data_IF_084172395191
#
_entry.id   IF_084172395191
#
_cell.length_a   1.000
_cell.length_b   1.000
_cell.length_c   1.000
_cell.angle_alpha   90.00
_cell.angle_beta   90.00
_cell.angle_gamma   90.00
#
_symmetry.space_group_name_H-M   'P 1'
#
loop_
_entity.id
_entity.type
_entity.pdbx_description
1 polymer ?
#
# COMPACT_ATOMS: atom_id res chain seq x y z
N UNK A 1 17.93 -24.25 2.58
CA UNK A 1 16.64 -24.03 3.22
C UNK A 1 16.43 -23.94 4.72
N UNK A 2 15.31 -23.12 5.42
CA UNK A 2 14.98 -23.16 6.78
C UNK A 2 14.08 -24.27 6.68
N UNK A 3 14.99 -25.08 7.89
CA UNK A 3 14.07 -26.14 8.38
C UNK A 3 13.12 -25.71 9.34
N UNK A 4 12.75 -24.65 9.83
CA UNK A 4 11.64 -24.57 9.98
C UNK A 4 10.33 -24.12 9.04
N UNK A 5 10.14 -23.72 8.32
CA UNK A 5 9.51 -23.41 6.83
C UNK A 5 9.31 -24.57 6.27
N UNK A 6 10.59 -26.07 6.42
CA UNK A 6 10.19 -26.83 5.02
C UNK A 6 9.37 -27.88 6.25
N UNK A 7 8.17 -28.27 5.51
CA UNK A 7 7.32 -29.09 6.24
C UNK A 7 6.94 -30.42 5.46
N UNK A 8 6.78 -31.37 5.47
CA UNK A 8 5.76 -32.36 4.96
C UNK A 8 4.52 -32.11 4.67
N UNK A 9 3.45 -32.61 3.36
CA UNK A 9 2.79 -31.95 3.10
C UNK A 9 1.28 -32.47 4.36
N UNK A 10 1.35 -33.66 4.56
CA UNK A 10 0.91 -34.09 5.87
C UNK A 10 0.80 -33.56 7.34
N UNK A 11 1.91 -32.67 7.70
CA UNK A 11 2.05 -31.59 8.51
C UNK A 11 1.81 -30.33 8.26
N UNK A 12 1.80 -29.66 6.61
CA UNK A 12 1.05 -28.64 6.37
C UNK A 12 -0.74 -28.74 6.64
N UNK A 13 -1.15 -29.74 6.46
CA UNK A 13 -2.52 -30.49 6.05
C UNK A 13 -2.85 -29.75 7.66
N UNK A 14 -2.29 -30.09 8.51
CA UNK A 14 -2.62 -30.43 10.04
C UNK A 14 -2.56 -28.35 10.56
N UNK A 15 -1.50 -27.68 9.88
CA UNK A 15 -1.48 -26.43 10.53
C UNK A 15 -1.89 -25.62 9.23
N UNK A 16 -2.70 -25.46 8.71
CA UNK A 16 -2.90 -25.17 7.57
C UNK A 16 -3.67 -23.52 7.24
N UNK A 17 -4.24 -23.27 8.40
CA UNK A 17 -4.71 -22.10 8.96
C UNK A 17 -3.77 -21.08 9.61
N UNK A 18 -2.48 -21.51 10.16
CA UNK A 18 -1.31 -20.95 11.04
C UNK A 18 -0.48 -20.84 10.22
N UNK A 19 -0.34 -21.66 8.96
CA UNK A 19 0.80 -21.41 7.86
C UNK A 19 -0.31 -19.73 6.92
N UNK A 20 -1.25 -19.98 6.95
CA UNK A 20 -2.12 -19.14 6.18
C UNK A 20 -1.76 -17.61 7.00
N UNK A 21 -1.97 -17.84 8.11
CA UNK A 21 -1.84 -16.39 8.63
C UNK A 21 0.15 -16.05 9.14
N UNK A 22 0.75 -16.72 9.08
CA UNK A 22 2.27 -16.63 9.30
C UNK A 22 2.57 -16.07 7.90
N UNK A 23 2.20 -16.63 6.33
CA UNK A 23 2.67 -16.15 5.72
C UNK A 23 2.45 -14.73 5.19
N UNK A 24 1.13 -14.09 5.59
CA UNK A 24 0.85 -12.55 6.01
C UNK A 24 1.96 -12.03 6.28
N UNK A 25 3.02 -12.14 6.97
CA UNK A 25 4.05 -11.26 7.45
C UNK A 25 5.29 -11.16 5.99
N UNK A 26 5.69 -10.35 6.03
CA UNK A 26 6.34 -9.72 5.02
C UNK A 26 7.65 -11.05 4.75
N UNK A 27 8.55 -11.71 3.68
CA UNK A 27 9.50 -12.34 3.81
C UNK A 27 9.05 -13.92 3.76
N UNK A 28 7.68 -14.41 4.34
CA UNK A 28 7.61 -15.69 4.92
C UNK A 28 6.79 -16.74 4.17
N UNK A 29 7.50 -17.79 3.77
CA UNK A 29 7.13 -18.45 2.62
C UNK A 29 7.48 -20.23 3.32
N UNK A 30 6.79 -21.33 2.92
CA UNK A 30 6.71 -22.39 3.62
C UNK A 30 6.60 -23.62 2.15
N UNK A 31 7.86 -24.37 2.41
CA UNK A 31 8.22 -25.47 1.28
C UNK A 31 7.59 -26.44 1.90
N UNK A 32 6.53 -27.36 1.22
CA UNK A 32 6.20 -28.40 1.22
C UNK A 32 6.49 -29.68 0.13
N UNK A 33 7.13 -30.65 1.37
CA UNK A 33 7.50 -32.06 0.98
C UNK A 33 6.72 -32.99 0.77
N UNK A 34 7.19 -33.83 -0.24
CA UNK A 34 6.34 -35.44 -0.34
C UNK A 34 7.61 -35.84 -0.39
N UNK A 35 8.19 -36.82 0.82
CA UNK A 35 8.53 -38.10 0.85
C UNK A 35 10.28 -37.67 0.88
N UNK A 36 10.28 -36.12 1.62
CA UNK A 36 11.36 -35.65 1.43
C UNK A 36 11.69 -34.47 0.71
N UNK A 37 10.87 -34.62 -0.32
CA UNK A 37 11.56 -33.55 -2.08
C UNK A 37 10.50 -32.65 -1.98
N UNK A 38 10.83 -31.30 -2.13
CA UNK A 38 9.79 -30.50 -1.96
C UNK A 38 9.27 -30.16 -3.44
N UNK A 39 7.59 -30.08 -3.34
CA UNK A 39 6.81 -29.92 -4.47
C UNK A 39 6.23 -29.03 -4.46
N UNK A 40 5.89 -28.01 -3.35
CA UNK A 40 4.98 -26.52 -3.18
C UNK A 40 5.28 -25.55 -2.53
N UNK A 41 5.39 -24.37 -2.77
CA UNK A 41 5.69 -23.26 -2.23
C UNK A 41 4.58 -22.39 -1.89
N UNK A 42 4.39 -22.16 -0.59
CA UNK A 42 3.08 -21.88 -0.10
C UNK A 42 3.75 -19.70 0.19
N UNK A 43 3.27 -18.59 0.14
CA UNK A 43 3.15 -17.66 0.11
C UNK A 43 1.68 -17.08 -0.07
N UNK A 44 1.90 -15.76 0.79
CA UNK A 44 0.69 -14.73 0.49
C UNK A 44 0.22 -14.33 -0.80
N UNK A 45 -1.11 -14.07 -1.13
CA UNK A 45 -1.57 -13.90 -2.15
C UNK A 45 -0.68 -12.76 -2.36
N UNK A 46 -0.72 -11.49 -1.48
CA UNK A 46 -0.06 -10.02 -1.67
C UNK A 46 1.45 -10.08 -2.03
N UNK A 47 2.05 -11.34 -1.43
CA UNK A 47 3.32 -12.04 -2.10
C UNK A 47 3.86 -12.16 -3.90
N UNK A 48 2.58 -13.28 -3.84
CA UNK A 48 3.04 -13.26 -5.10
C UNK A 48 2.69 -12.51 -6.21
N UNK A 49 1.38 -11.28 -5.89
CA UNK A 49 1.22 -10.47 -6.52
C UNK A 49 2.04 -9.59 -6.81
N UNK A 50 2.85 -9.22 -5.82
CA UNK A 50 4.12 -8.50 -5.27
C UNK A 50 5.60 -8.85 -6.36
N UNK A 51 5.30 -10.23 -6.23
CA UNK A 51 6.68 -10.64 -7.30
C UNK A 51 6.42 -10.68 -8.79
N UNK A 52 4.83 -11.08 -9.31
CA UNK A 52 4.40 -10.93 -10.36
C UNK A 52 4.70 -9.41 -11.37
N UNK A 53 4.25 -8.76 -10.07
CA UNK A 53 4.37 -7.22 -10.24
C UNK A 53 6.04 -6.81 -11.00
N UNK A 54 6.83 -7.47 -9.88
CA UNK A 54 8.31 -7.06 -10.28
C UNK A 54 8.82 -7.98 -11.51
N UNK A 55 8.75 -9.18 -11.95
CA UNK A 55 8.64 -9.47 -12.93
C UNK A 55 8.78 -8.58 -14.28
N UNK A 56 7.09 -8.25 -14.59
CA UNK A 56 6.25 -7.59 -15.05
C UNK A 56 7.31 -6.60 -15.50
N UNK A 57 7.68 -6.18 -14.31
CA UNK A 57 8.24 -4.15 -14.57
C UNK A 57 9.64 -4.33 -15.13
N UNK A 58 10.21 -5.28 -14.70
CA UNK A 58 11.49 -6.03 -15.31
C UNK A 58 11.70 -6.07 -16.54
N UNK A 59 10.55 -7.26 -17.33
CA UNK A 59 10.36 -7.17 -18.88
C UNK A 59 9.74 -5.92 -19.38
N UNK A 60 9.44 -5.12 -19.21
CA UNK A 60 8.86 -3.57 -19.36
C UNK A 60 9.71 -2.74 -19.45
N UNK A 61 10.56 -2.45 -18.78
CA UNK A 61 12.11 -1.88 -18.49
C UNK A 61 13.01 -2.11 -18.18
N UNK A 62 13.73 -2.67 -19.41
CA UNK A 62 14.93 -3.55 -19.37
C UNK A 62 15.93 -2.28 -19.07
N UNK A 63 16.01 -1.21 -19.29
CA UNK A 63 17.05 -0.27 -18.60
C UNK A 63 16.47 0.40 -17.12
N UNK A 64 15.63 -0.33 -16.31
CA UNK A 64 15.16 0.16 -15.38
C UNK A 64 16.02 1.09 -14.08
N UNK A 65 17.30 -0.31 -14.03
CA UNK A 65 18.84 0.50 -13.18
C UNK A 65 19.27 1.45 -13.54
N UNK A 66 19.61 1.86 -14.56
CA UNK A 66 19.83 2.82 -14.54
C UNK A 66 18.87 3.94 -14.70
N UNK A 67 17.68 3.87 -14.65
CA UNK A 67 16.61 5.14 -14.92
C UNK A 67 16.65 5.45 -13.65
N UNK A 68 16.80 4.06 -12.59
CA UNK A 68 16.70 4.46 -10.91
C UNK A 68 17.73 4.73 -10.36
N UNK A 69 19.48 4.35 -11.10
CA UNK A 69 20.64 5.14 -10.66
C UNK A 69 20.63 7.09 -11.05
N UNK A 70 19.61 6.95 -12.14
CA UNK A 70 19.90 8.54 -12.58
C UNK A 70 18.99 9.37 -11.53
N UNK A 71 17.90 8.92 -11.53
CA UNK A 71 16.63 9.80 -10.85
C UNK A 71 17.32 9.76 -9.15
N UNK A 72 18.39 8.47 -8.57
CA UNK A 72 18.81 8.84 -6.96
C UNK A 72 20.21 10.11 -7.59
N UNK A 73 21.02 10.17 -8.81
CA UNK A 73 21.39 11.19 -8.79
C UNK A 73 21.17 12.38 -8.71
N UNK A 74 20.24 12.16 -9.60
CA UNK A 74 19.49 13.79 -9.71
C UNK A 74 18.36 14.21 -8.19
N UNK A 75 18.28 13.25 -7.66
CA UNK A 75 17.71 13.80 -6.08
C UNK A 75 19.30 13.54 -5.51
N UNK A 76 20.08 13.47 -5.07
CA UNK A 76 21.33 13.67 -4.49
C UNK A 76 21.83 15.33 -4.62
N UNK A 77 22.56 15.56 -6.22
CA UNK A 77 22.37 16.70 -6.54
C UNK A 77 21.24 18.02 -6.71
N UNK A 78 19.78 17.53 -6.68
CA UNK A 78 19.21 18.59 -6.62
C UNK A 78 18.57 19.24 -7.92
N UNK A 79 18.97 18.31 -9.24
CA UNK A 79 18.77 18.39 -10.64
C UNK A 79 17.30 17.87 -10.96
N UNK A 80 16.72 17.11 -9.74
CA UNK A 80 15.03 16.57 -10.09
C UNK A 80 14.58 17.72 -9.44
N UNK A 81 14.48 19.12 -9.48
CA UNK A 81 14.08 20.36 -9.24
C UNK A 81 13.96 20.65 -10.91
N UNK A 82 14.87 20.49 -11.92
CA UNK A 82 14.48 21.11 -13.11
C UNK A 82 13.59 19.76 -13.89
N UNK A 83 12.84 18.84 -12.87
CA UNK A 83 12.05 18.11 -13.58
C UNK A 83 10.73 18.71 -14.11
N UNK A 84 9.69 18.15 -14.90
CA UNK A 84 7.94 19.12 -15.14
C UNK A 84 7.66 18.66 -14.34
N UNK A 85 7.02 20.03 -13.80
CA UNK A 85 6.00 19.27 -12.40
C UNK A 85 4.62 18.81 -13.52
N UNK A 86 3.37 18.34 -12.58
CA UNK A 86 2.23 17.71 -13.11
C UNK A 86 1.83 18.47 -13.93
N UNK A 87 1.20 19.97 -13.56
CA UNK A 87 0.77 21.01 -14.36
C UNK A 87 1.38 21.29 -16.16
N UNK A 88 2.88 21.57 -15.93
CA UNK A 88 3.54 21.45 -17.43
C UNK A 88 2.94 20.08 -18.12
N UNK A 89 3.01 19.19 -17.54
CA UNK A 89 3.07 17.21 -17.90
C UNK A 89 1.67 17.59 -18.83
N UNK A 90 0.66 18.36 -17.85
CA UNK A 90 -0.96 17.97 -18.22
C UNK A 90 -1.24 18.81 -19.55
N UNK A 91 -0.09 20.53 -19.51
CA UNK A 91 -0.54 21.02 -20.58
C UNK A 91 0.45 20.60 -21.89
N UNK A 92 1.07 20.21 -21.75
CA UNK A 92 1.88 19.55 -23.03
C UNK A 92 1.05 18.74 -23.63
N UNK A 93 0.37 17.87 -22.61
CA UNK A 93 -0.77 16.49 -23.23
C UNK A 93 -2.03 17.30 -23.69
N UNK A 94 -2.31 18.43 -23.59
CA UNK A 94 -3.71 18.92 -23.72
C UNK A 94 -4.43 19.33 -23.03
N UNK A 95 -4.34 18.69 -21.38
CA UNK A 95 -5.15 19.08 -20.50
C UNK A 95 -5.08 20.59 -19.99
N UNK A 96 -6.52 20.94 -20.07
CA UNK A 96 -6.72 22.31 -19.13
C UNK A 96 -6.63 22.52 -18.01
N UNK A 97 -5.71 22.33 -16.75
CA UNK A 97 -6.22 22.75 -15.56
C UNK A 97 -7.35 23.65 -15.35
N UNK A 98 -8.44 23.19 -14.72
CA UNK A 98 -9.44 23.54 -14.43
C UNK A 98 -9.02 24.91 -13.30
N UNK A 99 -8.68 25.93 -13.41
CA UNK A 99 -8.35 27.09 -12.33
C UNK A 99 -8.70 26.69 -11.28
N UNK A 100 -8.52 26.36 -9.97
CA UNK A 100 -8.83 26.05 -8.65
C UNK A 100 -9.43 27.15 -8.28
N UNK A 101 -10.83 26.92 -8.24
CA UNK A 101 -11.62 28.12 -7.61
C UNK A 101 -11.08 28.35 -6.55
N UNK A 102 -11.30 30.23 -5.76
CA UNK A 102 -10.64 30.47 -4.57
C UNK A 102 -11.67 29.52 -3.56
N UNK A 103 -12.70 28.85 -3.84
CA UNK A 103 -13.12 27.86 -2.58
C UNK A 103 -12.36 26.66 -2.48
N UNK A 104 -11.54 27.06 -1.11
CA UNK A 104 -11.38 25.34 -0.80
C UNK A 104 -12.59 24.45 -0.49
N UNK A 105 -12.53 23.09 -0.88
CA UNK A 105 -13.51 22.32 -0.45
C UNK A 105 -13.24 22.08 0.74
N UNK A 106 -13.78 22.51 1.68
CA UNK A 106 -13.84 22.37 3.09
C UNK A 106 -15.11 21.46 3.13
N UNK A 107 -15.17 20.74 3.71
CA UNK A 107 -16.06 20.43 4.52
C UNK A 107 -16.31 21.19 5.35
N UNK A 108 -17.35 21.85 5.65
CA UNK A 108 -18.00 22.82 6.74
C UNK A 108 -17.65 22.24 8.04
N UNK A 109 -17.20 22.60 8.77
CA UNK A 109 -16.51 22.15 10.36
C UNK A 109 -17.43 23.45 11.25
N UNK A 110 -18.80 23.24 11.12
CA UNK A 110 -19.80 23.61 11.90
C UNK A 110 -19.98 22.85 12.70
N UNK A 111 -19.15 22.68 13.90
CA UNK A 111 -19.13 22.08 14.71
C UNK A 111 -20.73 23.38 15.33
N UNK A 112 -22.14 22.84 15.46
CA UNK A 112 -23.22 23.12 16.50
C UNK A 112 -23.16 22.91 17.53
N UNK A 113 -22.55 23.74 18.68
CA UNK A 113 -22.11 23.90 20.04
C UNK A 113 -24.08 23.13 20.39
N UNK A 114 -24.25 22.24 20.90
CA UNK A 114 -25.53 22.36 21.19
C UNK A 114 -25.75 22.74 22.87
N UNK A 115 -26.37 24.35 22.39
CA UNK A 115 -27.03 24.76 23.64
C UNK A 115 -27.56 23.82 24.57
N UNK A 116 -27.27 23.44 26.16
CA UNK A 116 -27.56 22.77 27.08
C UNK A 116 -29.30 23.20 27.34
N UNK A 117 -30.10 22.28 27.33
CA UNK A 117 -31.79 22.39 27.43
C UNK A 117 -31.87 23.24 28.89
N UNK A 118 -31.61 24.56 29.13
CA UNK A 118 -32.18 25.22 30.34
C UNK A 118 -33.54 24.66 30.92
N UNK A 119 -33.49 23.76 31.77
CA UNK A 119 -34.77 23.18 32.64
C UNK A 119 -35.22 24.79 33.53
N UNK A 120 -36.44 25.15 33.47
CA UNK A 120 -37.02 25.92 33.67
C UNK A 120 -37.58 25.48 34.91
N UNK A 121 -37.09 25.89 36.18
CA UNK A 121 -37.64 25.47 37.62
C UNK A 121 -38.82 26.16 37.83
N UNK A 122 -40.30 26.03 37.52
CA UNK A 122 -41.43 26.50 38.12
C UNK A 122 -41.01 26.30 40.06
N UNK A 123 -40.73 27.59 40.38
CA UNK A 123 -41.14 28.02 41.73
C UNK A 123 -42.97 28.41 41.93
N UNK A 124 -43.76 27.36 42.06
CA UNK A 124 -45.14 27.49 42.59
C UNK A 124 -45.36 27.37 44.28
N UNK A 125 -44.92 28.37 44.97
CA UNK A 125 -45.45 28.57 46.21
C UNK A 125 -46.74 29.37 46.46
N UNK A 126 -47.88 28.53 47.25
CA UNK A 126 -49.13 29.65 47.52
C UNK A 126 -49.97 29.32 46.57
#
# INVERSE_FOLDING_TARGET
>A
MNSKTTLSISEARKRIFEIAEEVQKPNTHFTLTENGRPKVVIISVEEFESLLETIEVWEEFPDLQKDIDKVERDFASGTYKNYLTLDEILAKQGYVLADKADTPYGVSRRTHVKSAKRTRRSSGTK
#
